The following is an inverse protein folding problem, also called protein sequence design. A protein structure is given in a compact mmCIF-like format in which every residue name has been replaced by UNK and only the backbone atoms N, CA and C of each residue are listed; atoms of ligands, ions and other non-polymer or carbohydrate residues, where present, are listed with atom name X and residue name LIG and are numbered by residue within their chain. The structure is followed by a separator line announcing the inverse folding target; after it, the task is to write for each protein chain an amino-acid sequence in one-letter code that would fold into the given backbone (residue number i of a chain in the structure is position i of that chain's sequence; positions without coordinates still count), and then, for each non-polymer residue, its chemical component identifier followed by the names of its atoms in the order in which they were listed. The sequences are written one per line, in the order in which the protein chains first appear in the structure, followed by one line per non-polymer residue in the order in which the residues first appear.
data_IF_806891754409
#
_entry.id   IF_806891754409
#
_cell.length_a   1.000
_cell.length_b   1.000
_cell.length_c   1.000
_cell.angle_alpha   90.00
_cell.angle_beta   90.00
_cell.angle_gamma   90.00
#
_symmetry.space_group_name_H-M   'P 1'
#
loop_
_entity.id
_entity.type
_entity.pdbx_description
1 polymer ?
#
# COMPACT_ATOMS: atom_id res chain seq x y z
N UNK A 1 -23.89 20.65 11.01
CA UNK A 1 -22.59 21.03 10.41
C UNK A 1 -22.12 19.05 10.65
N UNK A 2 -22.22 18.68 9.20
CA UNK A 2 -21.90 17.17 9.43
C UNK A 2 -20.48 17.04 10.26
N UNK A 3 -20.34 16.24 10.65
CA UNK A 3 -19.35 16.23 11.18
C UNK A 3 -18.06 15.34 10.80
N UNK A 4 -17.55 15.88 10.25
CA UNK A 4 -16.64 15.61 9.17
C UNK A 4 -15.56 14.70 10.06
N UNK A 5 -15.13 13.76 9.44
CA UNK A 5 -14.09 12.49 10.10
C UNK A 5 -12.60 13.16 9.40
N UNK A 6 -12.14 13.40 10.36
CA UNK A 6 -10.51 14.40 10.63
C UNK A 6 -9.47 13.16 10.93
N UNK A 7 -8.11 13.36 9.96
CA UNK A 7 -7.28 12.59 10.59
C UNK A 7 -6.35 13.41 11.14
N UNK A 8 -5.68 14.71 11.80
CA UNK A 8 -5.43 15.47 11.93
C UNK A 8 -4.31 14.65 13.24
N UNK A 9 -2.99 14.89 13.19
CA UNK A 9 -1.92 14.45 14.10
C UNK A 9 -2.19 12.46 13.70
N UNK A 10 -2.61 12.21 12.54
CA UNK A 10 -2.20 10.46 12.45
C UNK A 10 -1.50 10.41 10.97
N UNK A 11 -1.12 9.62 11.39
CA UNK A 11 0.26 9.20 10.58
C UNK A 11 -0.25 7.86 9.47
N UNK A 12 -0.08 7.70 8.04
CA UNK A 12 -0.44 7.23 7.40
C UNK A 12 -0.09 6.99 6.09
N UNK A 13 0.33 5.41 5.97
CA UNK A 13 1.52 5.32 5.25
C UNK A 13 0.63 4.34 4.00
N UNK A 14 0.47 4.60 2.66
CA UNK A 14 0.04 4.07 1.54
C UNK A 14 0.56 3.28 0.73
N UNK A 15 0.60 2.55 0.40
CA UNK A 15 1.92 1.75 -0.18
C UNK A 15 1.16 1.48 -1.61
N UNK A 16 1.98 1.73 -2.74
CA UNK A 16 1.35 1.93 -4.51
C UNK A 16 0.53 3.28 -4.64
N UNK A 17 1.33 4.07 -4.01
CA UNK A 17 0.21 5.17 -3.92
C UNK A 17 0.63 6.67 -4.81
N UNK A 18 1.47 6.16 -5.41
CA UNK A 18 1.79 6.91 -7.09
C UNK A 18 1.16 7.35 -7.97
N UNK A 19 0.13 6.09 -7.86
CA UNK A 19 -1.27 5.91 -9.13
C UNK A 19 -2.58 5.48 -8.36
N UNK A 20 -3.90 5.84 -8.89
CA UNK A 20 -4.41 5.50 -9.17
C UNK A 20 -5.31 5.09 -7.80
N UNK A 21 -5.96 3.94 -7.32
CA UNK A 21 -6.43 3.72 -6.06
C UNK A 21 -5.99 4.29 -5.20
N UNK A 22 -4.31 3.81 -4.80
CA UNK A 22 -3.18 4.66 -3.73
C UNK A 22 -2.97 5.90 -3.84
N UNK A 23 -3.07 6.66 -5.04
CA UNK A 23 -3.00 8.10 -4.97
C UNK A 23 -4.13 8.56 -4.41
N UNK A 24 -5.21 7.90 -4.86
CA UNK A 24 -6.77 8.70 -4.30
C UNK A 24 -6.46 8.47 -3.17
N UNK A 25 -6.60 7.54 -2.15
CA UNK A 25 -6.56 7.35 -0.91
C UNK A 25 -5.42 8.45 0.12
N UNK A 26 -4.05 8.56 -0.79
CA UNK A 26 -3.19 9.46 -0.34
C UNK A 26 -3.57 11.04 -0.07
N UNK A 27 -4.26 11.25 -1.28
CA UNK A 27 -4.81 12.85 -1.25
C UNK A 27 -5.71 13.17 -0.41
N UNK A 28 -6.70 11.99 0.00
CA UNK A 28 -8.41 11.74 0.63
C UNK A 28 -7.49 11.72 1.98
N UNK A 29 -6.68 11.13 2.80
CA UNK A 29 -6.25 11.12 4.00
C UNK A 29 -5.96 12.93 4.39
N UNK A 30 -4.44 13.39 3.57
CA UNK A 30 -3.85 14.44 3.78
C UNK A 30 -4.96 15.65 3.61
N UNK A 31 -6.09 15.54 2.94
CA UNK A 31 -6.76 16.52 2.42
C UNK A 31 -8.11 16.41 4.29
N UNK A 32 -7.71 15.46 4.98
CA UNK A 32 -8.24 15.20 6.39
C UNK A 32 -7.42 15.62 7.29
N UNK A 33 -6.27 16.19 7.29
CA UNK A 33 -5.01 16.24 7.82
C UNK A 33 -3.99 15.48 8.43
N UNK A 34 -4.31 14.04 8.08
CA UNK A 34 -3.09 13.20 7.90
C UNK A 34 -1.75 13.75 7.48
N UNK A 35 -0.54 12.94 8.10
CA UNK A 35 0.62 13.32 7.41
C UNK A 35 0.88 11.90 7.24
N UNK A 36 1.38 12.24 5.73
CA UNK A 36 0.81 10.85 4.74
C UNK A 36 2.58 10.37 3.85
N UNK A 37 2.78 8.88 4.31
CA UNK A 37 3.45 8.22 3.49
C UNK A 37 3.33 7.85 2.41
N UNK A 38 3.90 8.57 1.00
CA UNK A 38 3.99 7.76 0.03
C UNK A 38 4.44 6.90 -1.17
N UNK A 39 3.95 5.58 -0.59
CA UNK A 39 5.00 4.89 -1.02
C UNK A 39 5.01 4.41 -2.24
N UNK A 40 5.72 3.96 -3.42
CA UNK A 40 5.34 3.89 -4.63
C UNK A 40 6.88 3.26 -5.19
N UNK A 41 7.04 2.44 -5.45
CA UNK A 41 8.57 2.14 -6.59
C UNK A 41 8.30 2.61 -7.82
N UNK A 42 7.39 2.90 -8.26
CA UNK A 42 7.05 3.60 -9.48
C UNK A 42 7.43 2.30 -10.96
N UNK A 43 6.54 1.06 -10.38
CA UNK A 43 6.16 0.34 -11.49
C UNK A 43 5.28 0.28 -12.18
N UNK A 44 4.84 -0.01 -13.55
CA UNK A 44 3.51 -0.21 -14.02
C UNK A 44 2.53 -1.40 -13.37
N UNK A 45 1.57 -0.43 -13.80
CA UNK A 45 0.65 -2.19 -13.36
C UNK A 45 0.99 -3.40 -13.81
N UNK A 46 1.61 -3.47 -14.73
CA UNK A 46 2.32 -5.57 -14.56
C UNK A 46 3.45 -5.28 -14.16
N UNK A 47 3.91 -4.63 -13.44
CA UNK A 47 5.05 -4.27 -12.52
C UNK A 47 6.71 -4.27 -12.65
N UNK A 48 6.35 -3.64 -14.56
CA UNK A 48 7.31 -3.37 -15.40
C UNK A 48 7.79 -1.82 -15.09
N UNK A 49 9.53 -1.55 -14.83
CA UNK A 49 10.17 -0.58 -14.86
C UNK A 49 9.87 0.26 -13.38
N UNK A 50 10.82 1.08 -13.11
CA UNK A 50 10.98 1.54 -11.67
C UNK A 50 10.72 3.57 -12.00
N UNK A 51 9.70 4.50 -11.63
CA UNK A 51 9.61 5.54 -12.17
C UNK A 51 9.26 6.36 -10.98
N UNK A 52 10.51 6.51 -9.82
CA UNK A 52 10.44 7.20 -8.87
C UNK A 52 9.88 8.65 -8.88
N UNK A 53 9.54 9.42 -9.96
CA UNK A 53 8.74 10.54 -9.98
C UNK A 53 6.91 10.67 -9.78
N UNK A 54 7.18 8.99 -9.58
CA UNK A 54 5.02 9.29 -9.22
C UNK A 54 4.86 9.25 -8.22
N UNK A 55 5.28 9.04 -6.81
CA UNK A 55 5.85 9.07 -5.65
C UNK A 55 5.90 10.98 -5.47
N UNK A 56 6.91 11.04 -5.54
CA UNK A 56 7.06 12.43 -5.36
C UNK A 56 6.10 13.59 -6.32
N UNK A 57 5.67 12.75 -7.42
CA UNK A 57 4.86 13.82 -8.11
C UNK A 57 3.60 14.31 -6.76
N UNK A 58 2.94 12.65 -6.24
CA UNK A 58 1.66 13.40 -5.28
C UNK A 58 2.04 13.58 -4.18
N UNK A 59 3.07 13.43 -3.65
CA UNK A 59 3.57 14.77 -2.82
C UNK A 59 3.83 15.69 -2.79
N UNK A 60 4.63 16.03 -4.35
CA UNK A 60 4.13 17.47 -4.57
C UNK A 60 3.07 17.94 -4.68
N UNK A 61 1.64 17.51 -4.92
CA UNK A 61 0.45 18.07 -5.17
C UNK A 61 -0.34 17.83 -3.90
N UNK A 62 0.26 17.27 -2.77
CA UNK A 62 0.09 17.21 -1.24
C UNK A 62 0.31 18.48 -0.81
N UNK A 63 1.60 18.39 -0.56
CA UNK A 63 2.02 19.96 -0.71
C UNK A 63 1.56 21.11 -0.67
N UNK A 64 1.64 21.19 -2.21
CA UNK A 64 0.71 22.40 -3.34
C UNK A 64 -0.52 22.62 -2.51
N UNK A 65 -1.30 21.44 -2.10
CA UNK A 65 -3.18 21.86 -1.10
C UNK A 65 -2.39 22.14 0.01
N UNK A 66 -1.50 22.30 0.84
CA UNK A 66 -0.65 22.79 2.07
C UNK A 66 -1.43 21.15 3.13
N UNK A 67 -1.22 20.06 2.80
CA UNK A 67 -1.09 18.61 3.15
C UNK A 67 0.37 18.64 3.61
N UNK A 68 0.46 17.27 4.29
CA UNK A 68 2.09 17.34 4.67
C UNK A 68 2.15 15.20 4.30
N UNK A 69 3.39 15.51 3.70
CA UNK A 69 3.50 14.13 3.04
C UNK A 69 5.23 13.93 2.61
N UNK A 70 5.25 12.85 2.72
CA UNK A 70 6.71 12.51 2.07
C UNK A 70 6.77 10.97 1.48
N UNK A 71 7.97 11.11 0.17
CA UNK A 71 8.06 9.87 -0.58
C UNK A 71 8.44 9.15 -0.11
N UNK A 72 8.58 7.69 -0.18
CA UNK A 72 9.40 6.53 -0.01
C UNK A 72 9.23 5.92 -1.55
N UNK A 73 10.54 5.03 -1.75
CA UNK A 73 10.81 4.54 -3.34
C UNK A 73 10.83 3.22 -2.76
N UNK A 74 10.54 2.60 -2.00
CA UNK A 74 11.36 1.20 -1.32
C UNK A 74 10.47 0.05 -2.44
N UNK A 75 10.19 -1.08 -2.10
CA UNK A 75 9.53 -2.16 -2.33
C UNK A 75 8.84 -2.84 -1.30
N UNK A 76 7.95 -2.93 -1.36
CA UNK A 76 6.97 -3.56 -0.63
C UNK A 76 7.07 -4.49 0.89
N UNK A 77 8.08 -5.35 0.35
CA UNK A 77 8.72 -6.58 0.65
C UNK A 77 9.96 -5.94 1.72
N UNK A 78 10.41 -4.83 1.61
CA UNK A 78 11.69 -3.99 1.89
C UNK A 78 10.10 -2.91 3.66
N UNK A 79 9.10 -3.80 4.13
CA UNK A 79 8.68 -2.86 4.85
C UNK A 79 9.05 -2.06 5.86
N UNK A 80 10.14 -3.10 6.57
CA UNK A 80 10.95 -1.76 7.63
C UNK A 80 10.96 -0.90 7.21
N UNK A 81 11.37 -0.68 5.62
CA UNK A 81 11.97 0.60 5.40
C UNK A 81 10.98 1.74 4.93
N UNK A 82 9.95 1.27 4.78
CA UNK A 82 8.63 1.99 4.39
C UNK A 82 8.06 2.30 6.00
N UNK A 83 8.03 1.24 6.84
CA UNK A 83 7.50 1.98 8.18
C UNK A 83 8.60 3.17 8.68
N UNK A 84 9.51 2.63 8.13
CA UNK A 84 10.82 3.55 9.14
C UNK A 84 10.72 4.88 8.47
N UNK A 85 10.29 5.03 7.92
CA UNK A 85 10.06 6.85 7.19
C UNK A 85 9.00 7.46 7.56
N UNK A 86 7.75 6.41 8.36
CA UNK A 86 6.62 7.01 8.95
C UNK A 86 7.54 7.58 10.55
N UNK A 87 8.14 6.43 10.62
CA UNK A 87 8.82 6.59 11.90
C UNK A 87 9.63 7.76 12.76
N UNK A 88 10.89 7.73 11.09
CA UNK A 88 12.04 8.63 11.21
C UNK A 88 11.31 10.01 11.13
N UNK A 89 10.25 10.10 10.48
CA UNK A 89 9.61 11.93 9.98
C UNK A 89 8.69 12.15 11.59
N UNK A 90 7.83 11.10 11.86
CA UNK A 90 6.64 11.84 12.67
C UNK A 90 6.32 10.49 13.68
N UNK A 91 7.64 10.04 14.37
CA UNK A 91 7.84 9.19 15.28
C UNK A 91 6.41 8.18 15.67
N UNK A 92 5.75 7.99 14.81
CA UNK A 92 4.76 6.70 14.91
C UNK A 92 3.60 6.66 13.39
N UNK A 93 3.21 5.47 13.15
CA UNK A 93 2.50 4.52 12.13
C UNK A 93 1.22 4.56 12.82
N UNK A 94 -0.23 5.07 12.21
CA UNK A 94 -1.27 4.97 12.60
C UNK A 94 -2.22 4.36 11.96
N UNK A 95 -2.24 4.29 10.84
CA UNK A 95 -2.99 3.64 9.50
C UNK A 95 -1.86 3.46 8.53
N UNK A 96 -1.98 1.94 8.55
CA UNK A 96 -1.42 1.55 7.21
C UNK A 96 -2.19 0.50 6.19
N UNK A 97 -2.18 1.17 4.48
CA UNK A 97 -3.11 0.60 3.46
C UNK A 97 -1.99 0.10 2.76
N UNK A 98 -2.02 -1.60 3.10
CA UNK A 98 -1.76 -2.48 1.83
C UNK A 98 -2.43 -2.14 0.76
N UNK A 99 -1.80 -1.46 -0.31
CA UNK A 99 -2.43 -1.39 -1.75
C UNK A 99 -1.80 -1.84 -2.62
N UNK A 100 0.05 -1.62 -2.74
CA UNK A 100 0.52 -1.79 -3.40
C UNK A 100 0.37 -3.37 -4.49
N UNK A 101 -0.07 -3.25 -5.27
CA UNK A 101 -0.64 -4.47 -6.38
C UNK A 101 0.10 -4.42 -7.86
N UNK A 102 0.06 -5.62 -8.63
CA UNK A 102 0.69 -5.94 -9.61
C UNK A 102 -0.46 -6.52 -10.49
N UNK A 103 -1.05 -6.62 -11.72
CA UNK A 103 -2.44 -7.58 -12.34
C UNK A 103 -1.75 -7.54 -14.18
N UNK A 104 -1.71 -8.60 -14.27
CA UNK A 104 -2.02 -8.60 -15.44
C UNK A 104 -2.28 -10.61 -15.81
N UNK A 105 -2.33 -10.78 -17.11
CA UNK A 105 -3.51 -12.43 -17.30
C UNK A 105 -2.26 -12.93 -17.65
N UNK A 106 -2.20 -14.54 -17.41
CA UNK A 106 -1.38 -15.19 -17.94
C UNK A 106 -2.05 -16.66 -17.79
N UNK A 107 -2.22 -17.39 -18.87
CA UNK A 107 -2.90 -18.61 -18.63
C UNK A 107 -2.36 -19.69 -17.64
N UNK A 108 -2.68 -20.53 -17.10
CA UNK A 108 -2.54 -21.23 -16.10
C UNK A 108 -1.64 -22.45 -16.93
N UNK A 109 -1.70 -22.87 -17.90
CA UNK A 109 -0.28 -23.57 -18.48
C UNK A 109 1.31 -22.76 -18.70
N UNK A 110 0.91 -21.42 -19.11
CA UNK A 110 2.07 -20.55 -19.06
C UNK A 110 2.91 -19.87 -18.09
N UNK A 111 1.76 -20.57 -16.81
CA UNK A 111 2.26 -19.40 -15.70
C UNK A 111 3.39 -20.21 -14.94
N UNK A 112 5.00 -19.29 -15.64
CA UNK A 112 5.93 -19.96 -14.86
C UNK A 112 6.13 -19.57 -13.03
N UNK A 113 7.11 -20.17 -12.28
CA UNK A 113 7.05 -20.25 -10.79
C UNK A 113 7.42 -18.42 -10.32
N UNK A 114 7.96 -17.37 -11.65
CA UNK A 114 8.95 -16.55 -11.19
C UNK A 114 7.66 -15.77 -11.33
N UNK A 115 6.22 -15.92 -12.46
CA UNK A 115 5.16 -15.48 -12.57
C UNK A 115 4.73 -15.61 -11.37
N UNK A 116 4.42 -16.65 -11.17
CA UNK A 116 3.88 -16.67 -9.95
C UNK A 116 4.04 -16.17 -8.68
N UNK A 117 5.58 -16.29 -8.47
CA UNK A 117 6.05 -15.97 -6.92
C UNK A 117 6.23 -14.55 -7.17
N UNK A 118 6.19 -13.95 -8.40
CA UNK A 118 6.30 -12.17 -8.05
C UNK A 118 5.20 -11.32 -7.94
N UNK A 119 3.91 -12.68 -8.11
CA UNK A 119 2.37 -11.49 -7.95
C UNK A 119 2.42 -12.06 -6.78
N UNK A 120 2.26 -12.83 -5.91
CA UNK A 120 2.35 -13.49 -4.14
C UNK A 120 3.47 -12.61 -3.47
N UNK A 121 5.04 -12.09 -4.10
CA UNK A 121 5.91 -11.57 -3.54
C UNK A 121 5.27 -9.73 -3.30
N UNK A 122 4.76 -9.11 -4.40
CA UNK A 122 4.10 -8.01 -4.13
C UNK A 122 2.88 -7.64 -3.17
N UNK A 123 2.10 -8.44 -3.43
CA UNK A 123 0.83 -8.74 -2.74
C UNK A 123 0.72 -9.32 -1.14
N UNK A 124 0.93 -10.56 -1.02
CA UNK A 124 1.25 -11.41 -0.33
C UNK A 124 2.34 -10.59 0.87
N UNK A 125 3.45 -11.30 0.53
CA UNK A 125 4.63 -10.97 1.41
C UNK A 125 5.11 -9.01 1.24
N UNK A 126 4.40 -8.67 0.51
CA UNK A 126 4.75 -7.21 1.06
C UNK A 126 3.65 -6.50 1.88
N UNK A 127 2.77 -7.08 1.67
CA UNK A 127 1.56 -6.57 2.76
C UNK A 127 1.79 -7.38 4.23
N UNK A 128 2.73 -8.27 3.99
CA UNK A 128 2.84 -9.20 5.27
C UNK A 128 4.33 -8.09 6.09
N UNK A 129 5.20 -8.02 5.22
CA UNK A 129 6.01 -7.61 5.47
C UNK A 129 6.04 -5.51 6.11
N UNK A 130 5.35 -5.16 5.35
CA UNK A 130 4.71 -3.70 5.93
C UNK A 130 3.99 -3.79 7.21
N UNK A 131 3.06 -4.86 7.51
CA UNK A 131 2.15 -5.17 8.44
C UNK A 131 3.31 -5.40 9.70
N UNK A 132 3.98 -6.29 9.28
CA UNK A 132 4.75 -7.09 10.60
C UNK A 132 5.96 -6.00 11.01
N UNK A 133 6.39 -5.14 10.10
CA UNK A 133 6.99 -3.89 10.39
C UNK A 133 6.59 -2.89 11.48
N UNK A 134 4.55 -2.50 10.69
CA UNK A 134 4.13 -1.51 11.61
C UNK A 134 3.86 -2.28 12.83
N UNK A 135 3.09 -3.61 13.53
CA UNK A 135 2.47 -4.18 14.09
C UNK A 135 3.03 -3.87 15.82
N UNK A 136 4.52 -3.41 16.24
CA UNK A 136 4.98 -3.54 17.53
C UNK A 136 4.68 -2.19 17.85
N UNK A 137 5.01 -1.16 16.78
CA UNK A 137 4.81 0.34 16.83
C UNK A 137 3.13 0.54 17.62
N UNK A 138 2.15 0.04 16.68
CA UNK A 138 0.85 0.19 16.94
C UNK A 138 0.94 -0.52 18.06
N UNK A 139 0.97 -1.48 18.59
CA UNK A 139 0.91 -1.92 19.57
C UNK A 139 1.45 -1.08 21.04
N UNK A 140 2.47 -0.89 21.08
CA UNK A 140 3.41 0.29 21.87
C UNK A 140 2.41 1.53 22.11
N UNK A 141 1.78 2.32 20.96
CA UNK A 141 0.77 3.00 21.06
C UNK A 141 -0.19 2.93 21.53
N UNK A 142 -0.76 1.84 21.90
CA UNK A 142 -2.32 1.27 22.12
C UNK A 142 -3.21 1.92 20.59
N UNK A 143 -3.04 1.79 19.47
CA UNK A 143 -3.48 2.46 18.28
C UNK A 143 -3.13 1.89 16.84
N UNK A 144 -3.78 1.40 16.46
CA UNK A 144 -3.55 1.39 14.82
C UNK A 144 -4.74 1.06 13.97
N UNK A 145 -4.62 1.22 12.48
CA UNK A 145 -5.10 0.47 11.23
C UNK A 145 -4.64 -0.11 10.54
N UNK A 146 -5.24 -1.33 10.24
CA UNK A 146 -4.83 -1.97 9.12
C UNK A 146 -5.82 -2.47 7.78
N UNK A 147 -5.22 -1.84 7.19
CA UNK A 147 -6.06 -1.72 5.64
C UNK A 147 -5.52 -3.05 4.39
N UNK A 148 -6.16 -4.24 4.13
CA UNK A 148 -5.64 -4.51 3.02
C UNK A 148 -6.87 -4.61 1.78
N UNK A 149 -5.90 -4.25 0.63
CA UNK A 149 -6.96 -4.10 -0.70
C UNK A 149 -7.00 -5.40 -1.32
N UNK A 150 -7.96 -6.06 -1.51
CA UNK A 150 -8.56 -7.30 -2.00
C UNK A 150 -9.54 -6.79 -3.30
N UNK A 151 -10.24 -7.41 -3.83
CA UNK A 151 -10.50 -7.78 -5.54
C UNK A 151 -11.63 -8.81 -5.53
N UNK A 152 -12.87 -8.07 -6.16
CA UNK A 152 -13.89 -9.12 -6.51
C UNK A 152 -12.93 -10.45 -7.16
N UNK A 153 -11.66 -10.75 -7.95
CA UNK A 153 -11.29 -11.73 -8.29
C UNK A 153 -10.57 -12.50 -6.87
N UNK A 154 -10.27 -12.10 -5.62
CA UNK A 154 -10.29 -13.00 -4.56
C UNK A 154 -11.17 -13.26 -4.14
N UNK A 155 -12.66 -13.20 -4.37
CA UNK A 155 -13.90 -14.54 -4.32
C UNK A 155 -14.73 -14.75 -5.13
N UNK A 156 -14.81 -14.36 -6.23
CA UNK A 156 -15.06 -14.97 -7.53
C UNK A 156 -14.11 -15.42 -8.44
N UNK A 157 -13.08 -15.03 -8.19
CA UNK A 157 -11.80 -15.45 -9.61
C UNK A 157 -11.89 -15.02 -10.81
N UNK A 158 -11.44 -15.10 -12.03
CA UNK A 158 -11.00 -14.51 -13.07
C UNK A 158 -10.48 -15.70 -14.24
N UNK A 159 -10.89 -15.97 -14.98
CA UNK A 159 -9.96 -17.00 -15.90
C UNK A 159 -8.42 -15.54 -16.34
N UNK A 160 -7.56 -16.41 -16.49
CA UNK A 160 -6.30 -15.76 -16.93
C UNK A 160 -6.14 -15.27 -15.63
N UNK A 161 -6.33 -15.32 -14.33
CA UNK A 161 -5.79 -14.39 -13.20
C UNK A 161 -5.49 -15.26 -12.32
N UNK A 162 -4.97 -16.72 -12.28
CA UNK A 162 -5.11 -17.62 -10.76
C UNK A 162 -4.24 -17.09 -9.82
N UNK A 163 -3.17 -16.71 -10.18
CA UNK A 163 -2.08 -16.03 -9.55
C UNK A 163 -2.47 -14.52 -8.31
N UNK A 164 -3.40 -13.72 -9.10
CA UNK A 164 -3.96 -12.34 -9.12
C UNK A 164 -4.73 -12.98 -7.42
N UNK A 165 -5.84 -13.66 -8.09
CA UNK A 165 -7.13 -14.75 -7.78
C UNK A 165 -6.27 -14.90 -6.10
N UNK A 166 -5.64 -15.62 -6.08
CA UNK A 166 -5.02 -16.24 -5.21
C UNK A 166 -4.64 -15.52 -3.80
N UNK A 167 -3.47 -14.18 -4.76
CA UNK A 167 -3.28 -13.45 -3.81
C UNK A 167 -4.10 -12.51 -2.96
N UNK A 168 -5.15 -12.26 -3.80
CA UNK A 168 -6.27 -11.54 -3.61
C UNK A 168 -6.97 -11.86 -2.70
N UNK A 169 -7.44 -13.45 -2.56
CA UNK A 169 -8.02 -13.95 -1.09
C UNK A 169 -6.87 -14.26 -0.35
N UNK A 170 -5.64 -14.48 -0.24
CA UNK A 170 -4.85 -14.35 0.93
C UNK A 170 -5.00 -12.82 1.59
N UNK A 171 -5.37 -11.67 1.26
CA UNK A 171 -5.47 -10.96 2.14
C UNK A 171 -6.83 -10.74 2.49
N UNK A 172 -7.75 -11.35 2.59
CA UNK A 172 -9.11 -11.96 2.88
C UNK A 172 -8.71 -12.80 4.30
N UNK A 173 -7.98 -13.78 4.08
CA UNK A 173 -6.97 -14.56 5.09
C UNK A 173 -6.27 -13.53 6.21
N UNK A 174 -5.40 -12.52 5.54
CA UNK A 174 -4.78 -11.71 6.09
C UNK A 174 -5.72 -10.67 7.37
N UNK A 175 -6.62 -10.32 7.02
CA UNK A 175 -7.51 -9.13 7.66
C UNK A 175 -8.33 -9.66 8.80
N UNK A 176 -8.38 -11.24 8.53
CA UNK A 176 -9.01 -11.67 10.12
C UNK A 176 -8.39 -12.20 10.30
N UNK A 177 -7.32 -12.39 10.44
CA UNK A 177 -6.03 -13.07 11.56
C UNK A 177 -5.74 -12.09 12.32
#
# INVERSE_FOLDING_TARGET
MANTLTFEDRVVVVTGAGNGIGRAYAHEFAKRGARVVVNDLGGSVAGKGSDTNCADTVVNEIIASNGHAIANHDSVVDGEKIVGAALSEWGRIDVLLNNAGIAYPTSFHEMTPELWNRMLSVHVDGSYACTQAAWPHMLEQGFGRLLFTSSPFGLYAAAKFAHYSAAKAAMLGLSKA
#
